data_IF_496606967033
#
_entry.id   IF_496606967033
#
_cell.length_a   1.000
_cell.length_b   1.000
_cell.length_c   1.000
_cell.angle_alpha   90.00
_cell.angle_beta   90.00
_cell.angle_gamma   90.00
#
_symmetry.space_group_name_H-M   'P 1'
#
loop_
_entity.id
_entity.type
_entity.pdbx_description
1 polymer ?
#
# COMPACT_ATOMS: atom_id res chain seq x y z
N UNK A 1 -17.66 -12.10 10.73
CA UNK A 1 -16.28 -11.70 9.92
C UNK A 1 -16.51 -10.36 9.15
N UNK A 2 -16.88 -9.13 8.57
CA UNK A 2 -17.28 -8.12 7.55
C UNK A 2 -15.77 -8.01 7.34
N UNK A 3 -15.78 -8.55 5.84
CA UNK A 3 -13.73 -8.11 5.51
C UNK A 3 -14.63 -6.44 5.15
N UNK A 4 -14.43 -5.47 5.44
CA UNK A 4 -14.78 -4.51 5.91
C UNK A 4 -14.38 -3.46 4.32
N UNK A 5 -14.65 -3.75 3.46
CA UNK A 5 -14.04 -3.08 1.65
C UNK A 5 -14.42 -2.12 1.79
N UNK A 6 -13.32 -1.07 2.15
CA UNK A 6 -13.31 0.26 2.50
C UNK A 6 -13.68 0.73 0.80
N UNK A 7 -14.93 1.39 0.47
CA UNK A 7 -15.34 1.93 -0.54
C UNK A 7 -14.93 3.54 -0.36
N UNK A 8 -13.86 3.64 -1.59
CA UNK A 8 -12.67 5.17 -1.40
C UNK A 8 -14.13 6.42 -2.25
N UNK A 9 -15.13 6.90 -1.74
CA UNK A 9 -15.75 7.62 -1.89
C UNK A 9 -14.87 8.97 -2.17
N UNK A 10 -14.42 9.13 -3.38
CA UNK A 10 -13.62 10.05 -4.18
C UNK A 10 -14.68 11.42 -4.52
N UNK A 11 -15.21 11.75 -3.32
CA UNK A 11 -16.18 12.87 -3.12
C UNK A 11 -14.89 14.45 -3.82
N UNK A 12 -14.41 14.64 -4.76
CA UNK A 12 -14.56 16.03 -5.55
C UNK A 12 -13.39 16.16 -6.42
N UNK A 13 -13.93 16.90 -7.63
CA UNK A 13 -13.61 17.15 -9.10
C UNK A 13 -12.18 17.63 -8.66
N UNK A 14 -11.47 17.77 -7.73
CA UNK A 14 -10.09 18.78 -7.55
C UNK A 14 -8.90 18.04 -7.15
N UNK A 15 -9.28 16.30 -6.24
CA UNK A 15 -8.46 15.87 -6.07
C UNK A 15 -7.24 15.31 -7.33
N UNK A 16 -5.95 15.25 -7.32
CA UNK A 16 -5.19 15.13 -8.30
C UNK A 16 -5.04 13.37 -8.32
N UNK A 17 -4.57 13.11 -7.03
CA UNK A 17 -4.82 11.53 -6.58
C UNK A 17 -5.78 11.11 -7.60
N UNK A 18 -7.20 11.09 -6.52
CA UNK A 18 -8.72 10.46 -7.11
C UNK A 18 -8.59 10.81 -8.63
N UNK A 19 -8.44 11.82 -9.65
CA UNK A 19 -8.33 11.95 -10.55
C UNK A 19 -7.28 10.76 -11.20
N UNK A 20 -6.58 10.53 -10.78
CA UNK A 20 -5.27 9.70 -11.35
C UNK A 20 -5.74 8.43 -11.54
N UNK A 21 -6.11 8.17 -10.46
CA UNK A 21 -6.57 6.37 -9.63
C UNK A 21 -8.09 6.31 -10.81
N UNK A 22 -8.73 7.25 -10.98
CA UNK A 22 -9.65 6.74 -12.20
C UNK A 22 -9.11 7.02 -13.07
N UNK A 23 -8.23 7.31 -13.74
CA UNK A 23 -7.74 7.80 -15.21
C UNK A 23 -6.82 6.01 -15.62
N UNK A 24 -6.21 5.96 -14.57
CA UNK A 24 -5.29 4.26 -14.89
C UNK A 24 -6.08 3.56 -14.54
N UNK A 25 -7.64 3.51 -14.00
CA UNK A 25 -8.30 2.17 -13.65
C UNK A 25 -9.31 2.13 -15.21
N UNK A 26 -9.64 3.06 -15.62
CA UNK A 26 -10.44 3.33 -16.69
C UNK A 26 -9.26 2.64 -17.92
N UNK A 27 -8.17 3.33 -18.32
CA UNK A 27 -7.24 2.63 -18.79
C UNK A 27 -6.99 1.21 -19.17
N UNK A 28 -7.10 0.94 -17.66
CA UNK A 28 -7.19 -0.85 -17.52
C UNK A 28 -8.16 -1.37 -17.75
N UNK A 29 -9.38 -0.97 -17.85
CA UNK A 29 -10.45 -1.80 -18.16
C UNK A 29 -10.80 -1.49 -19.74
N UNK A 30 -9.96 -0.17 -20.47
CA UNK A 30 -10.60 -0.26 -21.78
C UNK A 30 -9.37 -1.00 -22.35
N UNK A 31 -8.19 -1.05 -22.16
CA UNK A 31 -6.97 -2.14 -22.53
C UNK A 31 -7.49 -3.99 -22.34
N UNK A 32 -8.15 -3.90 -21.37
CA UNK A 32 -8.21 -5.10 -20.92
C UNK A 32 -9.49 -5.90 -22.47
N UNK A 33 -10.22 -5.06 -22.88
CA UNK A 33 -11.16 -5.41 -24.10
C UNK A 33 -12.65 -6.11 -23.35
N UNK A 34 -13.67 -6.21 -24.25
CA UNK A 34 -14.78 -7.09 -23.78
C UNK A 34 -14.78 -8.20 -23.35
N UNK A 35 -15.24 -8.87 -22.00
CA UNK A 35 -15.07 -9.86 -21.49
C UNK A 35 -16.55 -10.79 -22.59
N UNK A 36 -15.76 -12.40 -22.34
CA UNK A 36 -16.65 -13.11 -22.95
C UNK A 36 -18.11 -13.59 -22.62
N UNK A 37 -18.73 -13.49 -23.67
CA UNK A 37 -20.51 -13.28 -23.59
C UNK A 37 -20.74 -11.65 -23.54
N UNK A 38 -20.13 -10.72 -24.25
CA UNK A 38 -20.52 -9.37 -24.04
C UNK A 38 -20.55 -9.26 -25.99
N UNK A 39 -21.27 -9.83 -26.74
CA UNK A 39 -21.43 -9.79 -28.45
C UNK A 39 -22.54 -8.68 -29.00
N UNK A 40 -23.41 -8.77 -28.22
CA UNK A 40 -24.61 -7.64 -28.57
C UNK A 40 -24.34 -6.28 -27.92
N UNK A 41 -24.56 -5.28 -28.81
CA UNK A 41 -24.70 -3.71 -28.41
C UNK A 41 -24.95 -3.64 -26.95
N UNK A 42 -26.06 -4.16 -26.75
CA UNK A 42 -26.71 -4.23 -25.71
C UNK A 42 -26.35 -4.43 -24.55
N UNK A 43 -25.35 -5.16 -24.65
CA UNK A 43 -24.83 -6.03 -23.43
C UNK A 43 -23.43 -4.99 -22.75
N UNK A 44 -23.21 -4.67 -24.17
CA UNK A 44 -22.00 -4.03 -23.60
C UNK A 44 -22.44 -2.12 -23.31
N UNK A 45 -23.49 -1.91 -23.45
CA UNK A 45 -24.19 -0.65 -23.09
C UNK A 45 -24.60 -0.56 -21.93
N UNK A 46 -24.94 -1.97 -21.38
CA UNK A 46 -25.56 -2.19 -19.93
C UNK A 46 -24.02 -2.36 -19.04
N UNK A 47 -23.04 -3.16 -19.26
CA UNK A 47 -21.39 -3.38 -19.23
C UNK A 47 -21.17 -2.31 -18.62
N UNK A 48 -21.27 -1.23 -19.62
CA UNK A 48 -20.43 -0.01 -19.24
C UNK A 48 -21.15 1.13 -18.64
N UNK A 49 -22.35 1.38 -18.60
CA UNK A 49 -23.39 2.15 -18.26
C UNK A 49 -23.63 1.92 -16.37
N UNK A 50 -23.95 0.70 -16.23
CA UNK A 50 -24.30 0.13 -14.89
C UNK A 50 -23.37 -0.16 -14.02
N UNK A 51 -22.13 -1.21 -14.79
CA UNK A 51 -21.15 -1.81 -13.53
C UNK A 51 -20.28 -0.52 -13.46
N UNK A 52 -19.91 -0.15 -14.21
CA UNK A 52 -18.64 0.45 -14.07
C UNK A 52 -18.93 2.65 -13.63
N UNK A 53 -20.43 2.81 -14.37
CA UNK A 53 -20.48 4.57 -13.94
C UNK A 53 -21.06 4.51 -12.39
N UNK A 54 -21.78 3.56 -12.22
CA UNK A 54 -22.42 3.13 -10.82
C UNK A 54 -21.16 3.13 -9.47
N UNK A 55 -20.70 1.98 -9.83
CA UNK A 55 -19.86 1.88 -9.56
C UNK A 55 -18.32 2.55 -8.82
N UNK A 56 -17.73 2.57 -9.54
CA UNK A 56 -16.35 3.19 -10.09
C UNK A 56 -16.56 4.94 -10.35
N UNK A 57 -17.75 5.20 -11.16
CA UNK A 57 -17.43 6.87 -11.26
C UNK A 57 -17.13 7.22 -12.37
N UNK A 58 -16.82 6.80 -13.52
CA UNK A 58 -16.19 6.80 -14.47
C UNK A 58 -16.82 6.34 -15.96
N UNK A 59 -16.79 6.62 -16.99
CA UNK A 59 -17.45 6.50 -18.30
C UNK A 59 -16.24 5.75 -18.63
N UNK A 60 -16.72 4.22 -19.48
CA UNK A 60 -15.74 4.11 -20.72
C UNK A 60 -15.85 4.28 -22.06
N UNK A 61 -14.94 4.23 -23.01
CA UNK A 61 -14.34 4.39 -24.42
C UNK A 61 -15.08 3.55 -24.87
N UNK A 62 -15.89 2.85 -25.99
CA UNK A 62 -16.27 2.23 -26.37
C UNK A 62 -15.52 1.76 -27.88
N UNK A 63 -14.83 3.07 -28.43
CA UNK A 63 -13.90 2.95 -29.39
C UNK A 63 -12.52 2.47 -28.97
N UNK A 64 -12.12 2.74 -27.34
CA UNK A 64 -10.64 2.50 -27.08
C UNK A 64 -10.88 1.22 -26.08
N UNK A 65 -11.58 0.45 -26.15
CA UNK A 65 -12.24 -1.18 -25.71
C UNK A 65 -11.61 -2.18 -26.95
N UNK A 66 -10.23 -2.47 -26.73
CA UNK A 66 -9.39 -3.49 -27.42
C UNK A 66 -8.53 -3.92 -26.63
N UNK A 67 -8.77 -5.22 -26.69
CA UNK A 67 -7.12 -6.04 -25.57
C UNK A 67 -5.89 -5.45 -26.53
N UNK A 68 -5.34 -4.90 -25.12
CA UNK A 68 -3.57 -4.57 -25.27
C UNK A 68 -3.37 -4.81 -23.47
N UNK A 69 -2.58 -6.14 -23.68
CA UNK A 69 -1.85 -6.31 -22.76
C UNK A 69 -0.78 -5.29 -22.22
N UNK A 70 -0.22 -4.89 -22.60
CA UNK A 70 0.86 -4.01 -22.59
C UNK A 70 0.75 -2.62 -22.10
N UNK A 71 -0.56 -2.09 -22.64
CA UNK A 71 -1.16 -1.04 -22.08
C UNK A 71 -1.54 -1.36 -20.54
N UNK A 72 -2.36 -2.46 -20.63
CA UNK A 72 -3.17 -2.76 -19.56
C UNK A 72 -2.29 -3.31 -18.10
N UNK A 73 -1.03 -4.01 -18.52
CA UNK A 73 0.43 -4.07 -17.66
C UNK A 73 0.54 -2.85 -16.92
N UNK A 74 0.63 -1.81 -17.90
CA UNK A 74 1.71 -0.26 -17.53
C UNK A 74 0.31 0.44 -16.76
N UNK A 75 -1.19 0.30 -16.89
CA UNK A 75 -2.05 0.94 -15.98
C UNK A 75 -2.17 -0.03 -14.84
N UNK A 76 -1.95 -1.39 -15.03
CA UNK A 76 -2.18 -2.16 -13.60
C UNK A 76 -0.87 -1.73 -12.43
N UNK A 77 0.34 -1.79 -13.28
CA UNK A 77 1.79 -1.24 -12.55
C UNK A 77 1.18 0.14 -11.97
N UNK A 78 1.07 1.09 -12.64
CA UNK A 78 0.61 2.30 -11.94
C UNK A 78 -0.23 2.13 -10.50
N UNK A 79 -1.60 1.67 -11.06
CA UNK A 79 -2.54 1.21 -9.60
C UNK A 79 -2.19 0.92 -8.86
N UNK A 80 -1.41 -0.36 -8.85
CA UNK A 80 -0.62 -1.41 -7.86
C UNK A 80 0.41 0.30 -6.96
N UNK A 81 1.45 0.67 -7.19
CA UNK A 81 2.31 1.97 -7.07
C UNK A 81 1.51 2.60 -6.17
N UNK A 82 -0.28 3.66 -7.03
CA UNK A 82 -0.35 4.10 -6.35
C UNK A 82 -1.16 3.96 -4.75
N UNK A 83 -1.67 2.87 -5.03
CA UNK A 83 -2.39 1.82 -3.54
C UNK A 83 -1.21 1.60 -2.96
N UNK A 84 -0.30 1.56 -2.96
CA UNK A 84 0.89 1.43 -2.26
C UNK A 84 1.39 2.20 -1.56
N UNK A 85 1.42 3.71 -2.35
CA UNK A 85 1.60 5.17 -1.42
C UNK A 85 0.53 4.95 -0.75
N UNK A 86 -0.66 4.93 -0.63
CA UNK A 86 -1.52 5.35 -0.07
C UNK A 86 -2.03 4.54 0.85
N UNK A 87 -0.83 3.00 1.27
CA UNK A 87 -1.11 2.09 2.09
C UNK A 87 0.20 2.33 3.03
N UNK A 88 0.98 3.14 2.24
CA UNK A 88 2.11 3.64 3.29
C UNK A 88 1.97 4.36 4.29
N UNK A 89 2.34 3.71 5.44
CA UNK A 89 1.48 5.28 6.76
C UNK A 89 2.92 5.90 6.36
N UNK A 90 2.22 7.42 6.98
CA UNK A 90 2.58 8.16 7.27
C UNK A 90 3.76 8.42 8.35
N UNK A 91 3.60 7.59 9.00
CA UNK A 91 4.55 7.27 10.57
C UNK A 91 6.21 6.75 10.21
N UNK A 92 6.73 8.13 10.28
CA UNK A 92 7.97 7.99 9.26
C UNK A 92 8.68 7.35 10.79
N UNK A 93 7.92 6.10 11.65
CA UNK A 93 8.77 6.01 13.05
C UNK A 93 10.04 4.79 12.35
N UNK A 94 11.40 5.46 12.47
CA UNK A 94 12.18 4.85 12.29
C UNK A 94 12.68 3.26 12.99
N UNK A 95 12.44 2.28 12.54
CA UNK A 95 13.11 1.06 13.25
C UNK A 95 14.56 1.20 13.20
N UNK A 96 15.56 1.46 13.92
CA UNK A 96 16.59 1.18 14.68
C UNK A 96 16.94 -0.29 15.21
N UNK A 97 17.55 -1.01 14.42
CA UNK A 97 18.47 -2.28 15.31
C UNK A 97 19.44 -1.77 15.88
N UNK A 98 19.79 -1.91 17.06
CA UNK A 98 20.79 -1.18 18.43
C UNK A 98 21.70 -2.70 18.90
N UNK A 99 22.78 -2.80 18.36
CA UNK A 99 23.29 -3.71 18.72
C UNK A 99 24.12 -3.85 20.23
N UNK A 100 24.46 -2.65 20.31
CA UNK A 100 25.44 -2.58 21.33
C UNK A 100 25.02 -1.25 22.61
N UNK A 101 24.92 -1.75 23.62
CA UNK A 101 24.38 -1.73 24.99
C UNK A 101 24.40 0.36 24.79
N UNK A 102 25.90 0.83 24.42
CA UNK A 102 26.06 2.13 24.50
C UNK A 102 25.21 3.03 23.82
N UNK A 103 24.79 2.86 22.15
CA UNK A 103 24.08 3.05 21.32
C UNK A 103 22.64 3.08 21.83
N UNK A 104 22.21 1.93 22.25
CA UNK A 104 21.21 1.88 23.28
C UNK A 104 20.41 2.95 24.12
N UNK A 105 21.47 3.09 25.44
CA UNK A 105 21.47 4.04 26.27
C UNK A 105 21.32 5.56 25.53
N UNK A 106 22.68 5.88 24.28
CA UNK A 106 22.22 7.06 23.80
C UNK A 106 21.08 7.52 23.46
N UNK A 107 20.52 6.49 22.90
CA UNK A 107 19.36 6.61 21.90
C UNK A 107 18.08 6.90 23.10
N UNK A 108 18.20 6.32 24.22
CA UNK A 108 17.20 6.71 25.46
C UNK A 108 17.24 8.24 25.87
N UNK A 109 18.32 8.12 26.37
CA UNK A 109 18.88 9.57 26.72
C UNK A 109 18.91 10.88 26.38
N UNK A 110 19.03 10.51 24.35
CA UNK A 110 18.51 11.87 23.88
C UNK A 110 16.93 12.70 23.84
N UNK A 111 16.99 13.74 24.25
CA UNK A 111 16.48 14.44 23.76
C UNK A 111 15.50 15.01 23.05
N UNK A 112 16.14 15.04 21.68
CA UNK A 112 15.40 14.67 20.37
C UNK A 112 14.80 13.78 20.07
N UNK A 113 15.08 12.87 20.50
CA UNK A 113 14.35 11.00 20.27
C UNK A 113 13.09 10.75 21.17
N UNK A 114 12.41 11.04 20.39
CA UNK A 114 10.96 10.29 21.62
C UNK A 114 10.86 8.52 20.90
N UNK A 115 10.78 8.27 21.87
CA UNK A 115 11.19 6.29 21.87
C UNK A 115 9.75 5.73 22.41
N UNK A 116 9.12 5.52 20.67
CA UNK A 116 7.87 4.41 21.27
C UNK A 116 7.79 3.86 21.82
N UNK A 117 8.53 2.26 21.15
CA UNK A 117 8.80 1.00 21.85
C UNK A 117 9.98 0.51 21.87
N UNK A 118 10.33 -0.48 22.70
CA UNK A 118 11.58 -1.46 22.90
C UNK A 118 11.47 -2.70 22.39
N UNK A 119 11.16 -3.46 21.50
CA UNK A 119 11.38 -4.82 21.08
C UNK A 119 12.47 -5.70 21.25
N UNK A 120 12.52 -6.35 22.40
CA UNK A 120 13.74 -7.17 22.88
C UNK A 120 13.76 -7.98 21.47
N UNK A 121 15.48 -8.59 20.86
CA UNK A 121 15.26 -8.87 19.89
C UNK A 121 15.90 -10.38 20.49
N UNK A 122 15.60 -12.03 20.31
CA UNK A 122 16.08 -12.64 21.19
C UNK A 122 17.60 -13.64 21.27
N UNK A 123 17.98 -12.79 20.10
CA UNK A 123 19.66 -13.32 19.80
C UNK A 123 20.39 -11.65 20.63
N UNK A 124 20.17 -10.99 20.42
CA UNK A 124 20.61 -9.63 21.56
C UNK A 124 20.74 -9.76 22.93
N UNK A 125 19.67 -10.00 23.35
CA UNK A 125 19.68 -10.24 25.15
C UNK A 125 20.44 -11.01 25.50
N UNK A 126 20.81 -12.43 24.45
CA UNK A 126 21.87 -13.35 25.60
C UNK A 126 22.84 -12.94 25.72
N UNK A 127 23.63 -12.26 24.82
CA UNK A 127 25.06 -11.35 25.27
C UNK A 127 25.10 -10.34 26.22
N UNK A 128 24.19 -9.79 26.68
CA UNK A 128 24.25 -8.71 28.08
C UNK A 128 23.81 -9.67 29.18
N UNK A 129 23.11 -10.89 29.40
CA UNK A 129 23.16 -12.08 30.53
C UNK A 129 24.88 -12.74 30.69
N UNK A 130 25.96 -12.59 29.74
CA UNK A 130 27.08 -13.27 29.47
C UNK A 130 28.35 -12.69 30.32
N UNK A 131 27.85 -11.24 30.32
CA UNK A 131 28.95 -10.42 31.14
C UNK A 131 28.79 -10.33 32.46
N UNK A 132 28.21 -10.71 33.44
CA UNK A 132 28.35 -10.04 34.59
C UNK A 132 28.15 -11.22 35.29
N UNK A 133 28.61 -12.12 35.37
CA UNK A 133 28.62 -13.68 36.18
C UNK A 133 30.02 -14.22 36.54
N UNK A 134 30.93 -13.55 36.18
CA UNK A 134 32.83 -13.98 36.02
C UNK A 134 33.46 -13.22 37.15
N UNK A 135 32.95 -12.48 38.11
CA UNK A 135 33.97 -11.71 39.34
C UNK A 135 33.45 -11.77 40.63
N UNK A 136 33.07 -12.85 41.08
CA UNK A 136 33.14 -12.96 42.45
C UNK A 136 34.25 -14.42 43.08
N UNK A 137 35.68 -14.41 42.90
CA UNK A 137 36.43 -14.90 43.99
C UNK A 137 37.25 -14.22 44.72
N UNK A 138 36.84 -13.91 45.98
CA UNK A 138 37.34 -13.05 46.97
C UNK A 138 38.47 -13.71 47.62
N UNK A 139 39.69 -13.38 47.69
CA UNK A 139 40.84 -13.57 48.54
C UNK A 139 40.64 -12.97 49.79
#
# INVERSE_FOLDING_TARGET
>A
MTTGQYVWQTNNEGDLCAGSIKKFLKLKEEASGWPNGCESNENKEHLVTDIIHEREGFLLDHNMMELNLGLRCRAKLSLNFLWGRFRQRDDDSHIQIVKNVKEFVYILTDPNIEVTAVIPYPQLILELGALEVAKINAF
#
